data_IF_969091793998
#
_entry.id   IF_969091793998
#
_cell.length_a   1.000
_cell.length_b   1.000
_cell.length_c   1.000
_cell.angle_alpha   90.00
_cell.angle_beta   90.00
_cell.angle_gamma   90.00
#
_symmetry.space_group_name_H-M   'P 1'
#
loop_
_entity.id
_entity.type
_entity.pdbx_description
1 polymer ?
#
# COMPACT_ATOMS: atom_id res chain seq x y z
N UNK A 1 24.86 -10.73 -3.16
CA UNK A 1 24.65 -10.70 -1.63
C UNK A 1 23.73 -9.67 -1.21
N UNK A 2 22.91 -10.16 -0.45
CA UNK A 2 21.64 -9.38 -0.22
C UNK A 2 21.83 -7.61 -0.09
N UNK A 3 21.09 -6.93 -0.83
CA UNK A 3 20.68 -5.39 -0.83
C UNK A 3 21.39 -5.21 -0.09
N UNK A 4 20.98 -5.14 1.70
CA UNK A 4 20.99 -5.23 3.15
C UNK A 4 22.91 -4.91 3.18
N UNK A 5 23.27 -6.12 2.65
CA UNK A 5 24.75 -6.18 3.13
C UNK A 5 25.73 -4.89 2.50
N UNK A 6 24.99 -4.45 1.20
CA UNK A 6 26.04 -3.81 0.50
C UNK A 6 25.96 -2.22 0.76
N UNK A 7 24.39 -2.12 0.92
CA UNK A 7 23.98 -0.27 1.00
C UNK A 7 23.49 -0.08 2.32
N UNK A 8 24.58 0.46 2.87
CA UNK A 8 24.65 1.73 4.21
C UNK A 8 23.19 2.05 4.43
N UNK A 9 22.65 2.81 3.15
CA UNK A 9 21.60 3.52 3.04
C UNK A 9 20.23 2.66 4.06
N UNK A 10 20.43 1.15 4.18
CA UNK A 10 19.24 0.79 4.38
C UNK A 10 19.60 -0.05 5.68
N UNK A 11 20.76 -0.07 6.37
CA UNK A 11 21.08 -0.44 7.88
C UNK A 11 20.37 1.23 8.71
N UNK A 12 19.78 2.29 8.00
CA UNK A 12 19.10 3.24 8.66
C UNK A 12 17.69 3.23 8.74
N UNK A 13 17.26 3.59 10.03
CA UNK A 13 16.25 3.88 9.69
C UNK A 13 14.58 3.81 9.20
N UNK A 14 14.70 2.64 9.47
CA UNK A 14 13.15 1.86 9.07
C UNK A 14 11.86 2.68 10.26
N UNK A 15 12.21 3.81 10.76
CA UNK A 15 11.33 4.37 11.73
C UNK A 15 9.81 4.29 10.72
N UNK A 16 9.70 4.61 9.72
CA UNK A 16 8.63 5.29 9.31
C UNK A 16 8.25 3.92 8.44
N UNK A 17 7.42 2.99 9.00
CA UNK A 17 6.53 2.36 7.70
C UNK A 17 5.23 2.78 7.64
N UNK A 18 4.86 1.96 6.01
CA UNK A 18 3.31 1.93 5.49
C UNK A 18 2.34 1.88 7.14
N UNK A 19 0.92 1.64 6.96
CA UNK A 19 0.24 1.47 8.03
C UNK A 19 -0.63 0.22 7.29
N UNK A 20 -1.04 -1.01 7.87
CA UNK A 20 -1.97 -1.71 7.35
C UNK A 20 -3.47 -1.11 7.03
N UNK A 21 -4.07 -0.27 7.60
CA UNK A 21 -5.00 0.80 6.93
C UNK A 21 -5.07 1.20 6.11
N UNK A 22 -3.42 2.12 5.72
CA UNK A 22 -3.50 2.25 4.47
C UNK A 22 -2.84 1.88 3.19
N UNK A 23 -2.65 -0.20 3.48
CA UNK A 23 -2.35 -0.97 2.82
C UNK A 23 -3.76 -1.44 2.67
N UNK A 24 -4.53 -1.49 2.91
CA UNK A 24 -5.93 -2.03 2.88
C UNK A 24 -7.00 -1.09 2.13
N UNK A 25 -6.38 0.11 2.22
CA UNK A 25 -7.13 0.93 1.51
C UNK A 25 -6.68 1.21 -0.53
N UNK A 26 -5.62 0.62 -0.24
CA UNK A 26 -5.27 0.20 -1.85
C UNK A 26 -6.37 -0.93 -2.41
N UNK A 27 -7.56 -0.78 -2.92
CA UNK A 27 -8.55 -1.87 -3.18
C UNK A 27 -7.85 -2.89 -4.16
N UNK A 28 -8.86 -4.03 -4.52
CA UNK A 28 -8.15 -5.06 -5.41
C UNK A 28 -9.29 -5.20 -6.08
N UNK A 29 -8.78 -5.20 -7.71
CA UNK A 29 -9.82 -5.56 -8.38
C UNK A 29 -10.78 -7.22 -8.45
N UNK A 30 -12.11 -7.18 -7.82
CA UNK A 30 -12.53 -8.69 -8.07
C UNK A 30 -12.61 -9.44 -9.46
N UNK A 31 -12.06 -10.53 -9.30
CA UNK A 31 -11.70 -11.02 -10.35
C UNK A 31 -13.25 -11.80 -11.05
N UNK A 32 -13.99 -11.56 -10.73
CA UNK A 32 -15.57 -12.14 -11.03
C UNK A 32 -16.61 -10.68 -11.53
N UNK A 33 -16.88 -10.01 -9.89
CA UNK A 33 -17.24 -8.42 -10.50
C UNK A 33 -16.77 -7.81 -11.24
N UNK A 34 -15.70 -7.52 -11.72
CA UNK A 34 -14.60 -6.60 -11.81
C UNK A 34 -14.97 -5.25 -10.93
N UNK A 35 -15.44 -5.37 -10.04
CA UNK A 35 -15.20 -4.52 -8.94
C UNK A 35 -14.27 -3.99 -7.73
N UNK A 36 -13.55 -3.05 -7.60
CA UNK A 36 -12.71 -2.40 -6.66
C UNK A 36 -13.36 -2.86 -5.32
N UNK A 37 -12.85 -3.72 -4.64
CA UNK A 37 -13.25 -4.03 -3.38
C UNK A 37 -11.74 -4.27 -2.21
N UNK A 38 -12.16 -4.47 -1.18
CA UNK A 38 -11.33 -4.92 -0.26
C UNK A 38 -10.33 -6.09 -0.41
N UNK A 39 -9.00 -6.62 -0.46
CA UNK A 39 -8.22 -7.77 -0.65
C UNK A 39 -9.36 -9.11 -0.28
N UNK A 40 -9.75 -8.67 1.21
CA UNK A 40 -10.22 -9.85 1.90
C UNK A 40 -12.27 -10.50 1.49
N UNK A 41 -12.10 -9.32 0.84
CA UNK A 41 -13.52 -9.41 0.41
C UNK A 41 -14.11 -9.97 -1.28
N UNK A 42 -12.68 -10.15 -1.71
CA UNK A 42 -12.90 -10.43 -3.24
C UNK A 42 -13.11 -11.76 -3.24
N UNK A 43 -14.06 -12.14 -4.48
CA UNK A 43 -14.62 -13.48 -4.66
C UNK A 43 -13.39 -14.33 -5.23
N UNK A 44 -12.40 -13.84 -5.69
CA UNK A 44 -11.40 -14.79 -5.58
C UNK A 44 -10.17 -15.39 -3.73
N UNK A 45 -10.70 -14.44 -3.09
CA UNK A 45 -10.51 -15.06 -2.01
C UNK A 45 -11.17 -15.74 -0.73
N UNK A 46 -12.71 -15.25 -0.66
CA UNK A 46 -14.29 -15.59 -0.36
C UNK A 46 -13.90 -17.06 -0.77
N UNK A 47 -13.98 -17.44 -2.37
CA UNK A 47 -14.45 -18.78 -3.00
C UNK A 47 -13.20 -19.48 -2.94
N UNK A 48 -11.94 -19.15 -2.60
CA UNK A 48 -10.64 -20.18 -2.50
C UNK A 48 -10.50 -20.77 -0.96
N UNK A 49 -10.59 -21.77 -0.36
CA UNK A 49 -10.95 -22.48 1.02
C UNK A 49 -9.40 -23.29 1.05
N UNK A 50 -8.72 -23.11 0.03
CA UNK A 50 -7.20 -23.73 -0.15
C UNK A 50 -6.38 -22.60 0.55
N UNK A 51 -6.69 -21.52 0.81
CA UNK A 51 -5.85 -20.46 1.50
C UNK A 51 -4.62 -21.14 2.36
N UNK A 52 -3.47 -20.47 2.40
CA UNK A 52 -3.03 -21.09 3.73
C UNK A 52 -1.81 -19.79 3.59
N UNK A 53 -1.59 -19.31 5.02
CA UNK A 53 -0.62 -18.48 5.48
C UNK A 53 1.01 -18.68 5.09
N UNK A 54 1.31 -17.44 4.40
CA UNK A 54 2.94 -17.83 4.31
C UNK A 54 3.81 -18.01 5.01
N UNK A 55 3.11 -17.91 6.54
CA UNK A 55 3.88 -18.66 7.75
C UNK A 55 4.15 -20.43 7.50
N UNK A 56 3.12 -20.74 7.29
CA UNK A 56 2.51 -22.11 7.68
C UNK A 56 3.48 -22.86 6.12
N UNK A 57 3.60 -22.23 4.93
CA UNK A 57 4.50 -22.61 3.81
C UNK A 57 5.31 -22.51 4.46
N UNK A 58 6.24 -21.31 5.51
CA UNK A 58 7.71 -21.21 5.97
C UNK A 58 8.34 -22.43 6.38
N UNK A 59 6.79 -22.98 7.41
CA UNK A 59 6.79 -23.82 8.50
C UNK A 59 7.43 -25.34 7.63
N UNK A 60 6.80 -25.40 6.38
CA UNK A 60 7.08 -26.49 5.36
C UNK A 60 8.38 -26.78 4.88
N UNK A 61 9.19 -25.76 5.18
CA UNK A 61 10.68 -25.55 4.85
C UNK A 61 11.38 -26.32 5.93
N UNK A 62 12.13 -27.52 5.06
CA UNK A 62 12.73 -28.41 6.06
C UNK A 62 14.11 -28.03 6.97
N UNK A 63 14.67 -26.26 6.53
CA UNK A 63 15.39 -26.25 7.00
C UNK A 63 15.91 -24.45 6.81
N UNK A 64 15.79 -23.31 7.92
CA UNK A 64 16.08 -22.04 7.38
C UNK A 64 17.27 -21.92 6.20
N UNK A 65 18.50 -22.38 6.80
CA UNK A 65 19.75 -22.74 5.57
C UNK A 65 19.32 -23.41 4.38
N UNK A 66 18.45 -23.61 4.24
CA UNK A 66 17.78 -24.03 2.69
C UNK A 66 17.15 -22.91 1.41
N UNK A 67 16.67 -21.73 2.55
CA UNK A 67 16.18 -20.98 2.14
C UNK A 67 16.86 -20.29 1.65
N UNK A 68 16.92 -20.04 0.34
CA UNK A 68 17.96 -18.67 -0.79
C UNK A 68 17.17 -17.90 -0.05
N UNK A 69 18.02 -16.57 0.00
CA UNK A 69 17.50 -15.12 0.20
C UNK A 69 16.73 -15.10 -0.46
N UNK A 70 16.83 -15.03 -1.94
CA UNK A 70 16.32 -14.35 -3.06
C UNK A 70 15.32 -15.55 -3.43
N UNK A 71 15.19 -16.29 -3.39
CA UNK A 71 14.42 -17.47 -3.69
C UNK A 71 12.97 -17.36 -2.99
N UNK A 72 11.89 -17.50 -3.45
CA UNK A 72 10.49 -17.77 -2.99
C UNK A 72 10.73 -18.93 -2.38
N UNK A 73 11.31 -19.50 -1.94
CA UNK A 73 11.77 -20.99 -1.08
C UNK A 73 10.11 -21.73 -0.35
N UNK A 74 9.43 -20.48 -0.25
CA UNK A 74 8.41 -21.20 0.49
C UNK A 74 7.27 -21.18 -0.85
N UNK A 75 7.77 -21.17 -2.27
CA UNK A 75 6.96 -21.45 -3.22
C UNK A 75 6.82 -23.52 -2.77
N UNK A 76 5.34 -23.46 -2.78
CA UNK A 76 5.38 -24.96 -2.36
C UNK A 76 4.80 -25.33 -3.41
N UNK A 77 4.38 -24.86 -4.53
CA UNK A 77 4.14 -25.57 -5.83
C UNK A 77 4.26 -26.83 -5.78
N UNK A 78 4.84 -27.96 -5.66
CA UNK A 78 5.09 -29.09 -5.62
C UNK A 78 3.82 -30.19 -4.37
N UNK A 79 3.98 -29.29 -3.16
CA UNK A 79 3.48 -29.61 -2.37
C UNK A 79 1.45 -29.32 -2.19
N UNK A 80 1.45 -29.78 -3.17
CA UNK A 80 -0.16 -29.61 -2.82
C UNK A 80 -0.47 -28.57 -2.51
N UNK A 81 -0.04 -27.33 -2.28
CA UNK A 81 -0.98 -26.56 -1.67
C UNK A 81 -1.02 -25.51 -3.32
N UNK A 82 -2.53 -24.79 -2.64
CA UNK A 82 -3.29 -24.07 -3.90
C UNK A 82 -2.62 -22.73 -4.05
N UNK A 83 -2.56 -21.95 -2.88
CA UNK A 83 -2.42 -20.53 -3.09
C UNK A 83 -2.08 -19.97 -1.71
N UNK A 84 -1.28 -19.18 -1.64
CA UNK A 84 -0.66 -18.47 -0.59
C UNK A 84 -1.63 -17.10 -0.27
N UNK A 85 -1.77 -16.45 0.61
CA UNK A 85 -2.35 -15.52 1.17
C UNK A 85 -1.97 -14.48 -0.12
N UNK A 86 -0.66 -13.99 0.37
CA UNK A 86 0.00 -13.50 -0.81
C UNK A 86 -0.12 -13.34 -2.01
N UNK A 87 -0.94 -13.48 -2.55
CA UNK A 87 -1.37 -13.94 -3.80
C UNK A 87 -2.98 -13.29 -4.58
N UNK A 88 -3.31 -13.26 -3.41
CA UNK A 88 -4.68 -12.28 -3.02
C UNK A 88 -4.55 -11.00 -2.09
N UNK A 89 -3.48 -10.70 -1.48
CA UNK A 89 -3.09 -9.20 -0.69
C UNK A 89 -2.70 -8.87 -1.74
N UNK A 90 -1.61 -8.92 -2.57
CA UNK A 90 -0.85 -8.34 -3.42
C UNK A 90 -0.89 -8.20 -4.84
N UNK A 91 -1.88 -8.87 -5.65
CA UNK A 91 -2.25 -9.18 -7.08
C UNK A 91 -3.26 -8.33 -7.43
N UNK A 92 -3.69 -7.95 -8.40
CA UNK A 92 -4.56 -7.10 -8.75
C UNK A 92 -5.14 -5.81 -8.06
N UNK A 93 -4.24 -5.19 -7.77
CA UNK A 93 -4.03 -4.00 -6.45
C UNK A 93 -4.17 -2.88 -7.43
N UNK A 94 -4.90 -1.76 -6.95
CA UNK A 94 -4.19 -0.30 -7.34
C UNK A 94 -3.08 -0.25 -7.63
N UNK A 95 -2.65 0.36 -8.60
CA UNK A 95 -1.73 0.98 -9.83
C UNK A 95 -0.66 1.13 -8.48
N UNK A 96 -1.37 2.30 -7.70
CA UNK A 96 -0.39 3.13 -6.95
C UNK A 96 0.02 2.71 -5.88
N UNK A 97 -0.97 1.12 -5.23
CA UNK A 97 -0.02 0.27 -4.53
C UNK A 97 1.37 -0.05 -4.80
N UNK A 98 1.82 -0.69 -5.45
CA UNK A 98 3.03 -0.78 -6.04
C UNK A 98 3.97 0.29 -6.41
N UNK A 99 3.45 1.48 -6.92
CA UNK A 99 4.70 2.48 -6.72
C UNK A 99 4.77 3.23 -5.34
N UNK A 100 3.96 3.02 -4.15
CA UNK A 100 4.11 3.43 -2.75
C UNK A 100 4.37 2.59 -2.02
N UNK A 101 4.51 1.17 -1.93
CA UNK A 101 4.32 0.27 -0.86
C UNK A 101 5.48 -0.87 -1.19
N UNK A 102 6.43 -0.99 -0.46
CA UNK A 102 7.37 -2.25 -0.67
C UNK A 102 7.02 -3.26 0.34
N UNK A 103 6.36 -4.39 -0.34
CA UNK A 103 6.02 -5.42 0.50
C UNK A 103 6.58 -6.91 0.31
N UNK A 104 6.42 -7.95 1.01
CA UNK A 104 7.27 -9.42 0.57
C UNK A 104 6.96 -9.85 -0.60
N UNK A 105 8.16 -10.25 -1.04
CA UNK A 105 8.11 -10.80 -2.61
C UNK A 105 7.80 -10.32 -3.53
N UNK A 106 8.30 -8.69 -3.29
CA UNK A 106 8.49 -7.89 -4.37
C UNK A 106 10.00 -7.05 -4.76
N UNK A 107 9.96 -6.82 -6.07
CA UNK A 107 11.48 -6.27 -6.68
C UNK A 107 11.62 -4.75 -5.83
N UNK A 108 13.04 -4.21 -5.17
CA UNK A 108 12.97 -3.19 -4.95
C UNK A 108 14.39 -3.14 -4.98
N UNK A 109 15.16 -2.10 -5.58
CA UNK A 109 16.39 -2.04 -5.61
C UNK A 109 17.44 -2.99 -6.82
N UNK A 110 16.03 -3.52 -7.33
CA UNK A 110 16.56 -4.93 -8.24
C UNK A 110 16.93 -6.09 -7.85
N UNK A 111 16.78 -6.16 -6.58
CA UNK A 111 16.76 -7.54 -5.99
C UNK A 111 14.62 -7.43 -4.89
N UNK A 112 14.76 -9.09 -5.14
CA UNK A 112 13.49 -9.73 -4.56
C UNK A 112 13.64 -9.59 -2.88
N UNK A 113 13.20 -8.47 -1.88
CA UNK A 113 12.45 -8.73 -0.89
C UNK A 113 11.63 -9.34 -0.50
N UNK A 114 12.52 -10.13 0.84
CA UNK A 114 11.63 -11.42 1.69
C UNK A 114 11.62 -10.84 3.15
N UNK A 115 10.49 -10.58 3.52
CA UNK A 115 10.49 -9.91 5.17
C UNK A 115 9.55 -10.89 6.11
N UNK A 116 9.77 -12.00 5.53
CA UNK A 116 9.51 -13.37 6.94
C UNK A 116 10.92 -13.20 7.82
N UNK A 117 11.05 -13.77 8.89
CA UNK A 117 11.89 -13.94 9.50
C UNK A 117 13.40 -14.60 9.24
N UNK A 118 13.47 -15.28 8.27
CA UNK A 118 14.74 -15.05 7.51
C UNK A 118 14.87 -14.67 6.45
N UNK A 119 14.35 -13.94 5.84
CA UNK A 119 14.42 -12.67 4.63
C UNK A 119 16.01 -11.80 4.71
N UNK A 120 15.76 -11.61 4.04
CA UNK A 120 17.28 -10.52 4.14
C UNK A 120 16.79 -9.20 4.30
N UNK A 121 15.74 -8.59 4.37
CA UNK A 121 15.01 -7.17 5.46
C UNK A 121 14.76 -7.80 6.79
N UNK A 122 14.62 -9.16 6.80
CA UNK A 122 14.26 -9.34 8.44
C UNK A 122 15.17 -9.32 9.32
N UNK A 123 16.45 -9.92 8.19
CA UNK A 123 17.68 -9.65 9.33
C UNK A 123 18.31 -8.68 9.58
N UNK A 124 18.16 -7.30 8.84
CA UNK A 124 18.21 -6.23 9.25
C UNK A 124 17.69 -5.86 10.82
N UNK A 125 16.52 -6.70 10.92
CA UNK A 125 15.64 -6.08 11.93
C UNK A 125 15.51 -7.41 13.42
N UNK A 126 16.08 -8.24 12.83
CA UNK A 126 16.00 -9.36 14.40
C UNK A 126 17.69 -9.41 14.61
N UNK A 127 18.49 -8.66 14.03
CA UNK A 127 19.96 -10.02 14.13
C UNK A 127 20.59 -9.33 15.64
N UNK A 128 20.16 -8.42 15.74
CA UNK A 128 21.45 -8.44 17.44
C UNK A 128 20.10 -6.84 18.56
N UNK A 129 19.50 -6.88 18.16
CA UNK A 129 18.85 -6.22 19.52
C UNK A 129 17.49 -5.70 19.15
N UNK A 130 16.25 -6.50 19.54
CA UNK A 130 14.71 -6.10 19.40
C UNK A 130 14.69 -4.87 19.58
N UNK A 131 14.14 -3.57 19.02
CA UNK A 131 13.77 -2.03 19.29
C UNK A 131 14.69 -1.37 19.21
N UNK A 132 15.63 -1.92 17.51
CA UNK A 132 16.53 -0.53 16.64
C UNK A 132 15.95 -0.20 16.23
N UNK A 133 16.26 1.34 15.65
CA UNK A 133 15.55 2.24 14.52
C UNK A 133 15.62 0.99 13.27
N UNK A 134 15.74 0.19 13.00
CA UNK A 134 16.21 -0.51 12.17
C UNK A 134 14.63 -1.26 11.57
N UNK A 135 14.11 -1.40 12.54
CA UNK A 135 12.86 -2.39 12.57
C UNK A 135 11.73 -1.55 11.89
N UNK A 136 11.04 -1.82 10.59
CA UNK A 136 9.80 -1.51 10.27
C UNK A 136 8.85 -2.01 11.38
N UNK A 137 8.22 -1.10 12.00
CA UNK A 137 6.88 -1.82 12.54
C UNK A 137 6.15 -2.19 12.02
N UNK A 138 5.75 -2.08 10.18
CA UNK A 138 4.23 -3.29 9.88
C UNK A 138 5.32 -4.21 8.83
N UNK A 139 6.26 -4.74 8.61
CA UNK A 139 6.13 -5.47 7.30
C UNK A 139 6.00 -4.77 6.01
N UNK A 140 5.84 -3.44 5.85
CA UNK A 140 5.91 -2.79 4.58
C UNK A 140 6.75 -1.54 4.84
N UNK A 141 7.23 -1.26 3.56
CA UNK A 141 8.69 -0.03 3.52
C UNK A 141 7.94 1.09 2.83
N UNK A 142 8.30 1.71 2.19
CA UNK A 142 7.93 3.31 1.22
C UNK A 142 8.88 2.78 0.27
N UNK A 143 8.10 3.19 -0.90
CA UNK A 143 8.57 3.14 -1.95
C UNK A 143 8.54 5.18 -2.74
N UNK A 144 7.33 5.05 -2.07
CA UNK A 144 7.02 6.83 -3.40
C UNK A 144 7.72 7.65 -1.84
N UNK A 145 8.22 8.74 -2.39
CA UNK A 145 9.15 9.62 -1.72
C UNK A 145 10.35 9.30 -0.65
N UNK A 146 11.35 8.40 -1.75
CA UNK A 146 12.50 7.59 -1.54
C UNK A 146 13.10 7.53 -2.77
N UNK A 147 14.43 8.43 -2.85
CA UNK A 147 15.13 8.91 -3.52
C UNK A 147 16.04 7.39 -3.82
N UNK A 148 15.87 6.98 -4.73
CA UNK A 148 16.67 5.47 -5.24
C UNK A 148 18.00 6.00 -6.03
N UNK A 149 19.14 6.23 -5.29
CA UNK A 149 20.09 6.24 -6.09
C UNK A 149 21.15 5.20 -5.38
N UNK A 150 22.16 4.77 -6.13
CA UNK A 150 23.15 4.15 -5.92
C UNK A 150 24.28 4.92 -4.96
N UNK A 151 24.09 5.41 -4.94
CA UNK A 151 25.45 6.90 -3.79
C UNK A 151 24.39 6.78 -2.24
N UNK A 152 24.98 6.65 -1.46
CA UNK A 152 24.73 6.88 -0.23
C UNK A 152 24.32 7.51 0.18
N UNK A 153 23.57 7.63 1.80
CA UNK A 153 22.70 8.82 2.21
C UNK A 153 24.42 9.81 2.89
N UNK A 154 24.81 9.24 3.29
CA UNK A 154 26.53 9.97 3.97
C UNK A 154 27.29 10.23 2.98
N UNK A 155 27.10 10.52 1.58
CA UNK A 155 28.57 10.59 0.90
C UNK A 155 28.33 12.09 0.20
N UNK A 156 27.21 13.23 1.13
CA UNK A 156 26.92 14.86 0.94
C UNK A 156 27.28 14.62 -1.22
N UNK A 157 26.48 13.72 -2.09
CA UNK A 157 26.57 14.06 -3.39
C UNK A 157 25.21 14.84 -3.65
N UNK A 158 25.32 15.94 -4.38
CA UNK A 158 24.23 16.91 -4.94
C UNK A 158 22.91 15.72 -5.41
N UNK A 159 21.95 15.70 -5.33
CA UNK A 159 21.18 15.12 -6.07
C UNK A 159 20.03 15.73 -6.81
N UNK A 160 18.99 15.60 -7.94
CA UNK A 160 18.57 15.93 -8.86
C UNK A 160 16.98 15.66 -8.31
N UNK A 161 16.63 15.11 -7.04
CA UNK A 161 15.58 15.50 -6.48
C UNK A 161 14.74 16.35 -6.14
N UNK A 162 13.49 16.18 -6.44
CA UNK A 162 12.27 17.58 -6.57
C UNK A 162 11.77 17.29 -5.83
N UNK A 163 11.28 17.58 -4.51
CA UNK A 163 10.22 17.67 -3.81
C UNK A 163 8.94 18.56 -4.43
N UNK A 164 8.32 17.46 -4.49
CA UNK A 164 6.74 18.17 -5.18
C UNK A 164 6.11 18.70 -4.32
N UNK A 165 6.07 20.04 -4.18
CA UNK A 165 5.05 20.99 -3.27
C UNK A 165 3.63 20.98 -3.65
N UNK A 166 3.17 21.28 -5.01
CA UNK A 166 1.63 20.51 -5.42
C UNK A 166 1.78 20.12 -6.57
N UNK A 167 0.45 19.07 -6.91
CA UNK A 167 0.18 18.36 -8.22
C UNK A 167 -0.98 18.07 -8.64
N UNK A 168 -1.78 17.89 -9.69
CA UNK A 168 -2.60 17.26 -10.75
C UNK A 168 -3.26 16.72 -9.46
N UNK A 169 -2.94 16.23 -9.14
CA UNK A 169 -4.15 14.92 -8.40
C UNK A 169 -4.52 15.25 -7.06
N UNK A 170 -3.87 16.36 -6.62
CA UNK A 170 -4.25 17.35 -5.10
C UNK A 170 -5.61 18.11 -5.69
N UNK A 171 -5.07 18.46 -7.00
CA UNK A 171 -6.09 20.55 -7.47
C UNK A 171 -7.33 19.01 -7.64
N UNK A 172 -7.58 18.07 -8.31
CA UNK A 172 -8.19 17.05 -8.49
C UNK A 172 -9.23 16.99 -7.51
N UNK A 173 -8.80 16.46 -6.33
CA UNK A 173 -9.12 15.77 -5.25
C UNK A 173 -9.47 17.07 -4.56
N UNK A 174 -8.97 17.86 -4.10
CA UNK A 174 -9.97 19.04 -3.44
C UNK A 174 -10.31 19.78 -4.18
N UNK A 175 -10.93 19.54 -5.64
CA UNK A 175 -12.00 19.95 -6.15
C UNK A 175 -13.26 19.26 -6.05
N UNK A 176 -12.89 17.89 -5.66
CA UNK A 176 -13.98 16.51 -5.26
C UNK A 176 -14.28 17.31 -4.16
N UNK A 177 -13.94 17.34 -3.83
CA UNK A 177 -14.24 17.67 -1.84
C UNK A 177 -14.50 18.83 -1.59
N UNK A 178 -14.83 19.89 -2.44
CA UNK A 178 -15.53 21.13 -2.33
C UNK A 178 -16.96 20.96 -3.05
N UNK A 179 -16.83 20.08 -4.15
CA UNK A 179 -18.17 19.72 -4.84
C UNK A 179 -19.39 18.95 -3.64
N UNK A 180 -18.18 17.86 -2.93
CA UNK A 180 -18.97 16.99 -2.22
C UNK A 180 -20.01 17.70 -1.06
N UNK A 181 -18.90 18.81 -0.59
CA UNK A 181 -19.58 19.72 0.54
C UNK A 181 -20.59 20.42 -0.03
N UNK A 182 -20.45 20.93 -1.59
CA UNK A 182 -21.43 21.58 -1.95
C UNK A 182 -22.72 20.82 -2.25
N UNK A 183 -22.95 19.85 -2.43
CA UNK A 183 -23.66 18.48 -2.75
C UNK A 183 -24.32 18.11 -1.51
N UNK A 184 -24.07 18.55 -0.70
CA UNK A 184 -24.71 18.83 0.44
C UNK A 184 -26.44 19.30 0.68
N UNK A 185 -26.23 20.75 -0.13
CA UNK A 185 -27.10 21.63 -0.30
C UNK A 185 -27.90 21.43 -1.96
N UNK A 186 -27.02 20.73 -2.92
CA UNK A 186 -27.23 20.91 -3.87
C UNK A 186 -27.11 19.80 -4.40
N UNK A 187 -27.97 18.79 -4.58
CA UNK A 187 -27.74 17.16 -4.93
C UNK A 187 -27.33 17.03 -6.63
N UNK A 188 -27.32 18.10 -7.48
CA UNK A 188 -26.57 18.07 -8.78
C UNK A 188 -25.10 18.13 -8.81
N UNK A 189 -24.47 18.51 -7.24
CA UNK A 189 -23.30 18.46 -7.66
C UNK A 189 -22.55 17.15 -7.39
N UNK A 190 -23.46 16.22 -6.48
CA UNK A 190 -22.92 15.10 -6.48
C UNK A 190 -22.10 14.01 -7.98
N UNK A 191 -22.83 14.48 -8.84
CA UNK A 191 -22.23 13.64 -10.33
C UNK A 191 -21.02 14.20 -10.45
N UNK A 192 -21.14 15.63 -10.61
CA UNK A 192 -19.72 16.02 -10.86
C UNK A 192 -18.33 15.43 -9.72
N UNK A 193 -19.18 15.20 -8.75
CA UNK A 193 -18.00 15.49 -7.23
C UNK A 193 -17.22 14.30 -7.80
N UNK A 194 -17.84 13.01 -8.16
CA UNK A 194 -17.84 11.57 -8.47
C UNK A 194 -16.50 11.24 -9.37
N UNK A 195 -17.36 12.28 -10.65
CA UNK A 195 -16.64 11.91 -11.75
C UNK A 195 -15.05 12.88 -11.77
N UNK A 196 -14.97 13.56 -10.83
CA UNK A 196 -13.79 14.67 -10.33
C UNK A 196 -13.27 13.61 -9.89
N UNK A 197 -13.43 12.78 -8.98
CA UNK A 197 -12.00 11.85 -8.35
C UNK A 197 -12.51 10.35 -9.23
N UNK A 198 -12.93 10.21 -9.81
CA UNK A 198 -12.63 9.00 -11.44
C UNK A 198 -11.32 9.36 -11.36
N UNK A 199 -11.02 10.51 -12.05
CA UNK A 199 -10.14 10.37 -12.97
C UNK A 199 -8.72 9.92 -12.23
N UNK A 200 -8.59 10.27 -11.21
CA UNK A 200 -7.67 9.49 -10.03
C UNK A 200 -7.37 8.37 -10.06
N UNK A 201 -8.63 7.79 -9.34
CA UNK A 201 -8.85 6.62 -9.56
C UNK A 201 -8.76 5.07 -10.53
N UNK A 202 -9.41 5.96 -11.75
CA UNK A 202 -9.19 5.16 -13.41
C UNK A 202 -7.31 5.24 -13.85
N UNK A 203 -7.43 6.62 -13.77
CA UNK A 203 -6.13 6.46 -14.40
C UNK A 203 -4.84 6.48 -13.73
N UNK A 204 -4.60 6.96 -12.42
CA UNK A 204 -3.69 6.41 -11.74
C UNK A 204 -3.66 4.54 -11.05
N UNK A 205 -4.87 4.97 -10.44
CA UNK A 205 -5.21 3.85 -9.37
C UNK A 205 -5.39 2.37 -10.83
N UNK A 206 -6.11 2.96 -11.51
CA UNK A 206 -6.36 1.72 -12.97
C UNK A 206 -7.38 0.72 -12.58
N UNK A 207 -8.40 1.29 -11.19
CA UNK A 207 -9.56 0.87 -10.48
C UNK A 207 -10.66 1.31 -11.56
N UNK A 208 -11.78 0.21 -11.64
CA UNK A 208 -13.27 0.79 -12.50
C UNK A 208 -13.24 2.10 -11.61
N UNK A 209 -14.27 2.72 -12.29
CA UNK A 209 -15.17 3.80 -11.45
C UNK A 209 -16.22 3.66 -10.55
N UNK A 210 -16.15 4.68 -9.50
CA UNK A 210 -16.88 4.20 -8.18
C UNK A 210 -18.16 5.11 -9.00
N UNK A 211 -19.22 4.42 -8.89
CA UNK A 211 -20.15 4.76 -9.13
C UNK A 211 -21.72 4.99 -7.83
N UNK A 212 -20.57 5.56 -7.16
CA UNK A 212 -21.59 6.43 -6.22
C UNK A 212 -22.68 7.27 -6.35
N UNK A 213 -23.51 6.47 -6.01
CA UNK A 213 -25.11 7.37 -5.99
C UNK A 213 -25.64 8.56 -5.16
N UNK A 214 -24.91 7.68 -4.00
CA UNK A 214 -25.52 8.84 -2.29
C UNK A 214 -24.20 9.38 -2.09
N UNK A 215 -24.62 10.89 -1.21
CA UNK A 215 -23.37 11.73 -0.61
C UNK A 215 -22.64 10.42 0.26
N UNK A 216 -23.40 9.60 1.15
CA UNK A 216 -22.63 8.72 1.75
C UNK A 216 -21.62 7.96 1.13
N UNK A 217 -21.94 7.51 0.17
CA UNK A 217 -21.08 6.48 -0.74
C UNK A 217 -20.10 6.92 -1.25
N UNK A 218 -20.28 8.72 -2.33
CA UNK A 218 -19.23 9.64 -2.59
C UNK A 218 -18.05 9.64 -1.55
N UNK A 219 -18.91 9.99 -0.32
CA UNK A 219 -17.93 10.58 0.67
C UNK A 219 -16.68 9.34 1.28
N UNK A 220 -17.58 8.03 1.35
CA UNK A 220 -16.63 6.91 1.34
C UNK A 220 -15.73 6.19 0.25
N UNK A 221 -16.09 6.52 -0.92
CA UNK A 221 -15.09 6.36 -2.25
C UNK A 221 -13.84 7.47 -2.35
N UNK A 222 -14.11 8.56 -2.29
CA UNK A 222 -13.49 9.66 -2.12
C UNK A 222 -12.46 9.79 -1.01
N UNK A 223 -12.70 9.19 0.47
CA UNK A 223 -11.87 9.42 1.54
C UNK A 223 -11.05 8.36 0.60
N UNK A 224 -11.10 6.76 0.55
CA UNK A 224 -10.17 6.22 0.44
C UNK A 224 -9.27 6.34 -1.32
N UNK A 225 -9.90 7.10 -1.60
CA UNK A 225 -9.13 7.34 -3.45
C UNK A 225 -8.00 8.86 -2.65
N UNK A 226 -8.62 9.84 -1.98
CA UNK A 226 -7.56 10.43 -1.08
C UNK A 226 -6.56 9.88 -0.23
N UNK A 227 -7.06 9.20 0.69
CA UNK A 227 -6.10 8.44 1.16
C UNK A 227 -4.87 7.48 0.51
N UNK A 228 -5.68 7.02 -0.58
CA UNK A 228 -4.14 6.53 -1.53
C UNK A 228 -3.28 7.07 -2.26
N UNK A 229 -4.04 8.14 -3.09
CA UNK A 229 -3.03 8.95 -3.72
C UNK A 229 -2.32 10.09 -3.07
N UNK A 230 -2.17 10.49 -1.92
CA UNK A 230 -1.91 11.23 -1.17
C UNK A 230 -1.03 10.94 -0.02
N UNK A 231 -0.67 9.49 0.16
CA UNK A 231 0.27 9.04 0.96
C UNK A 231 1.75 9.90 0.96
N UNK A 232 2.21 10.38 2.32
CA UNK A 232 3.47 11.03 2.10
C UNK A 232 3.61 12.71 1.98
N UNK A 233 2.75 13.32 0.94
CA UNK A 233 2.32 14.74 1.23
C UNK A 233 1.76 15.20 2.18
N UNK A 234 1.76 14.84 3.02
CA UNK A 234 1.55 15.89 4.83
C UNK A 234 -0.37 15.71 4.76
N UNK A 235 -1.17 15.12 4.32
CA UNK A 235 -2.60 15.30 3.80
C UNK A 235 -3.39 14.72 5.01
N UNK A 236 -3.12 12.70 5.02
CA UNK A 236 -4.02 12.40 6.06
C UNK A 236 -3.94 13.29 7.10
N UNK A 237 -3.20 13.36 7.66
CA UNK A 237 -3.63 14.17 9.48
C UNK A 237 -4.68 14.97 9.05
N UNK A 238 -4.58 16.07 8.00
CA UNK A 238 -5.63 17.14 8.22
C UNK A 238 -6.74 16.50 7.47
N UNK A 239 -7.03 15.23 7.07
CA UNK A 239 -8.33 14.63 6.42
C UNK A 239 -9.04 13.63 7.20
N UNK A 240 -8.00 13.16 8.61
CA UNK A 240 -8.75 12.69 10.10
C UNK A 240 -9.55 13.46 11.10
N UNK A 241 -8.68 14.77 10.73
CA UNK A 241 -9.35 15.65 11.80
C UNK A 241 -10.68 15.96 11.40
N UNK A 242 -10.99 16.76 10.34
CA UNK A 242 -11.88 16.68 9.39
C UNK A 242 -12.87 16.16 10.44
N UNK A 243 -12.88 14.94 9.75
CA UNK A 243 -13.87 13.38 9.97
C UNK A 243 -14.24 13.08 11.63
N UNK A 244 -13.16 13.62 12.52
CA UNK A 244 -13.46 13.35 13.92
C UNK A 244 -14.49 14.24 14.38
N UNK A 245 -14.63 15.54 13.73
CA UNK A 245 -15.84 16.63 14.06
C UNK A 245 -17.23 16.96 13.79
N UNK A 246 -16.90 15.83 12.35
CA UNK A 246 -18.25 15.39 11.82
C UNK A 246 -19.51 14.57 12.47
N UNK A 247 -18.94 13.69 13.18
CA UNK A 247 -19.71 12.28 13.98
C UNK A 247 -20.98 13.07 14.73
N UNK A 248 -20.78 14.30 15.30
CA UNK A 248 -21.32 15.16 16.58
C UNK A 248 -22.30 16.21 15.93
N UNK A 249 -22.92 16.10 14.86
CA UNK A 249 -23.57 17.11 13.45
C UNK A 249 -24.77 16.60 13.63
N UNK A 250 -24.57 14.98 13.49
CA UNK A 250 -25.87 14.33 12.84
C UNK A 250 -26.96 13.29 14.14
N UNK A 251 -26.53 13.91 15.37
CA UNK A 251 -27.08 13.65 16.64
C UNK A 251 -27.80 14.58 17.64
N UNK A 252 -28.23 15.43 16.77
CA UNK A 252 -29.35 16.54 16.99
C UNK A 252 -30.60 16.71 16.04
#
# INVERSE_FOLDING_TARGET
>A
GPLFKKDWVFECWLEHSPSQNLVDDYLVIDQLTNEAKKWNTTSQFVNNTNVISNDAVRDLAVNADELDEHSLAYETKDKGRDTRINDFMYTHRDKRFYATIVQDSCEYYGELVTMHKTGNLQRCSLGEAPGTAEMGSTNYLWRKGVYINDWRIFVDVPTDYHYVIFRYGRALLNKAEALLCLAKSDPSKLSEAVATFNQTRTVHGGLPESEASTLVEAWKDYKIERHVELPMEGDYYWLSLIHISEPTRHSL
#
